data_IF_901658555184
#
_entry.id   IF_901658555184
#
_cell.length_a   1.000
_cell.length_b   1.000
_cell.length_c   1.000
_cell.angle_alpha   90.00
_cell.angle_beta   90.00
_cell.angle_gamma   90.00
#
_symmetry.space_group_name_H-M   'P 1'
#
loop_
_entity.id
_entity.type
_entity.pdbx_description
1 polymer ?
#
# COMPACT_ATOMS: atom_id res chain seq x y z
N UNK A 1 -29.76 15.97 17.28
CA UNK A 1 -30.00 15.83 15.69
C UNK A 1 -29.25 16.66 15.69
N UNK A 2 -28.13 16.27 14.78
CA UNK A 2 -26.64 16.69 14.71
C UNK A 2 -25.85 16.05 15.20
N UNK A 3 -24.84 15.32 14.16
CA UNK A 3 -23.78 15.74 13.70
C UNK A 3 -23.36 14.68 13.08
N UNK A 4 -23.49 14.29 11.59
CA UNK A 4 -23.38 13.22 10.38
C UNK A 4 -22.60 14.13 9.90
N UNK A 5 -21.39 13.85 10.14
CA UNK A 5 -20.11 14.29 9.43
C UNK A 5 -19.03 12.95 9.74
N UNK A 6 -19.02 11.80 8.99
CA UNK A 6 -17.83 11.96 7.75
C UNK A 6 -18.01 10.74 7.42
N UNK A 7 -18.91 10.21 6.82
CA UNK A 7 -19.05 8.94 5.97
C UNK A 7 -18.78 9.10 4.63
N UNK A 8 -18.68 10.25 3.75
CA UNK A 8 -18.29 10.23 2.57
C UNK A 8 -16.66 9.74 2.53
N UNK A 9 -16.21 8.95 1.49
CA UNK A 9 -15.10 8.45 0.76
C UNK A 9 -14.38 9.99 -0.03
N UNK A 10 -13.41 9.81 -0.43
CA UNK A 10 -12.32 10.64 -1.04
C UNK A 10 -13.14 11.57 -2.30
N UNK A 11 -13.16 12.41 -2.40
CA UNK A 11 -13.95 13.24 -4.00
C UNK A 11 -13.43 12.56 -5.18
N UNK A 12 -13.79 12.76 -6.16
CA UNK A 12 -13.46 12.25 -7.27
C UNK A 12 -12.10 12.60 -7.93
N UNK A 13 -11.78 14.13 -7.22
CA UNK A 13 -10.21 14.77 -7.54
C UNK A 13 -9.31 13.98 -6.36
N UNK A 14 -9.96 14.18 -5.00
CA UNK A 14 -9.30 13.42 -4.37
C UNK A 14 -8.63 12.09 -4.81
N UNK A 15 -9.66 11.01 -5.26
CA UNK A 15 -8.75 9.49 -5.93
C UNK A 15 -7.99 9.95 -6.76
N UNK A 16 -8.25 10.95 -7.50
CA UNK A 16 -7.38 10.72 -8.88
C UNK A 16 -5.84 11.24 -8.19
N UNK A 17 -6.19 12.56 -7.72
CA UNK A 17 -5.02 12.84 -6.61
C UNK A 17 -3.78 11.32 -6.02
N UNK A 18 -4.58 10.89 -5.51
CA UNK A 18 -4.08 9.36 -4.71
C UNK A 18 -3.81 8.82 -5.28
N UNK A 19 -4.54 8.69 -6.32
CA UNK A 19 -3.95 7.33 -7.23
C UNK A 19 -2.36 7.64 -8.08
N UNK A 20 -2.41 9.11 -8.53
CA UNK A 20 -1.25 9.54 -8.59
C UNK A 20 0.03 9.11 -8.08
N UNK A 21 -0.32 9.70 -6.45
CA UNK A 21 0.81 9.71 -5.40
C UNK A 21 0.98 7.95 -5.32
N UNK A 22 -0.35 7.05 -5.30
CA UNK A 22 0.20 6.11 -5.16
C UNK A 22 1.19 5.39 -6.09
N UNK A 23 1.24 5.61 -7.61
CA UNK A 23 2.06 5.22 -8.74
C UNK A 23 3.87 5.64 -8.30
N UNK A 24 4.06 6.88 -7.59
CA UNK A 24 5.06 7.50 -7.32
C UNK A 24 5.67 7.12 -6.31
N UNK A 25 4.79 6.25 -5.69
CA UNK A 25 5.04 5.45 -4.11
C UNK A 25 5.72 3.77 -4.71
N UNK A 26 5.03 3.31 -5.26
CA UNK A 26 5.23 2.18 -5.83
C UNK A 26 4.60 2.55 -7.59
N UNK A 27 5.74 2.82 -8.53
CA UNK A 27 5.65 2.57 -9.89
C UNK A 27 5.42 1.28 -10.28
N UNK A 28 5.00 1.06 -11.87
CA UNK A 28 5.49 0.01 -12.78
C UNK A 28 7.14 -0.21 -12.46
N UNK A 29 6.78 -2.02 -12.66
CA UNK A 29 8.42 -2.26 -12.72
C UNK A 29 8.85 -2.08 -14.35
N UNK A 30 10.38 -1.71 -14.24
CA UNK A 30 10.56 -1.34 -15.89
C UNK A 30 10.46 -2.67 -16.96
N UNK A 31 9.84 -3.65 -16.46
CA UNK A 31 9.72 -5.43 -17.30
C UNK A 31 8.50 -5.60 -17.38
N UNK A 32 7.27 -4.27 -16.76
CA UNK A 32 5.80 -4.13 -16.76
C UNK A 32 5.66 -5.62 -16.57
N UNK A 33 6.00 -6.47 -15.61
CA UNK A 33 5.39 -7.75 -15.38
C UNK A 33 4.57 -7.19 -13.66
N UNK A 34 4.80 -6.33 -13.02
CA UNK A 34 4.64 -5.18 -11.80
C UNK A 34 3.63 -4.19 -12.13
N UNK A 35 2.90 -4.14 -11.94
CA UNK A 35 1.56 -3.07 -12.67
C UNK A 35 1.63 -1.70 -11.07
N UNK A 36 1.68 -0.54 -11.58
CA UNK A 36 1.93 0.31 -10.37
C UNK A 36 0.78 0.78 -9.60
N UNK A 37 1.09 0.99 -7.98
CA UNK A 37 0.26 1.17 -7.45
C UNK A 37 -1.34 1.50 -7.54
N UNK A 38 -1.08 2.57 -8.52
CA UNK A 38 -2.49 3.65 -8.93
C UNK A 38 -3.19 2.98 -9.61
N UNK A 39 -2.73 1.74 -10.33
CA UNK A 39 -3.35 0.70 -11.84
C UNK A 39 -4.30 -0.10 -10.52
N UNK A 40 -3.75 -0.44 -8.97
CA UNK A 40 -4.21 -1.83 -8.81
C UNK A 40 -5.57 -1.36 -8.02
N UNK A 41 -6.05 -0.27 -8.63
CA UNK A 41 -7.29 0.44 -7.53
C UNK A 41 -7.32 0.59 -6.36
N UNK A 42 -5.93 0.57 -5.72
CA UNK A 42 -5.99 0.79 -4.40
C UNK A 42 -5.96 1.97 -3.49
N UNK A 43 -6.58 2.97 -4.19
CA UNK A 43 -7.62 3.73 -3.63
C UNK A 43 -8.60 3.40 -3.03
N UNK A 44 -9.55 2.50 -2.72
CA UNK A 44 -10.63 1.70 -2.48
C UNK A 44 -10.60 0.83 -1.00
N UNK A 45 -9.39 0.47 -1.35
CA UNK A 45 -8.40 -0.29 0.12
C UNK A 45 -8.01 0.32 0.96
N UNK A 46 -7.36 1.70 0.90
CA UNK A 46 -6.74 2.49 1.38
C UNK A 46 -8.54 3.27 2.17
N UNK A 47 -9.29 3.96 1.61
CA UNK A 47 -10.58 4.35 1.67
C UNK A 47 -10.76 3.40 3.26
N UNK A 48 -10.77 2.05 3.07
CA UNK A 48 -11.49 1.35 3.88
C UNK A 48 -10.50 0.97 4.93
N UNK A 49 -9.30 1.25 4.99
CA UNK A 49 -8.27 0.91 6.09
C UNK A 49 -8.38 2.12 6.92
N UNK A 50 -8.11 3.01 6.33
CA UNK A 50 -8.76 4.91 7.07
C UNK A 50 -9.67 4.85 7.48
N UNK A 51 -10.69 4.11 7.80
CA UNK A 51 -12.38 3.78 8.45
C UNK A 51 -11.43 3.36 9.77
N UNK A 52 -10.77 2.92 10.24
CA UNK A 52 -10.13 2.49 11.61
C UNK A 52 -9.15 3.12 11.92
N UNK A 53 -8.63 4.30 11.19
CA UNK A 53 -7.95 5.36 11.94
C UNK A 53 -8.23 6.73 11.51
N UNK A 54 -9.46 7.45 11.89
CA UNK A 54 -9.98 9.19 11.79
C UNK A 54 -8.76 9.66 11.71
N UNK A 55 -7.69 9.47 12.72
CA UNK A 55 -6.73 10.76 12.90
C UNK A 55 -5.97 10.64 11.40
N UNK A 56 -5.53 9.86 11.08
CA UNK A 56 -4.58 9.19 10.07
C UNK A 56 -5.61 9.70 8.61
N UNK A 57 -6.81 9.34 8.24
CA UNK A 57 -7.73 9.60 7.28
C UNK A 57 -7.34 11.35 7.32
N UNK A 58 -7.93 12.45 8.23
CA UNK A 58 -7.54 13.66 8.38
C UNK A 58 -6.20 14.25 7.58
N UNK A 59 -5.44 13.64 7.98
CA UNK A 59 -3.87 13.77 7.45
C UNK A 59 -3.72 13.70 6.77
N UNK A 60 -3.95 12.48 5.56
CA UNK A 60 -3.95 12.22 4.50
C UNK A 60 -4.71 13.31 3.41
N UNK A 61 -6.31 13.48 4.04
CA UNK A 61 -7.06 14.21 3.08
C UNK A 61 -6.58 15.86 3.09
N UNK A 62 -6.30 16.04 4.06
CA UNK A 62 -5.18 17.74 4.02
C UNK A 62 -4.14 17.53 3.60
N UNK A 63 -3.17 16.79 3.07
CA UNK A 63 -1.82 16.52 2.78
C UNK A 63 -2.20 16.36 1.21
N UNK A 64 -3.77 15.89 0.47
CA UNK A 64 -3.72 15.58 -0.76
C UNK A 64 -4.14 17.04 -1.66
N UNK A 65 -5.24 17.60 -0.32
CA UNK A 65 -5.41 19.17 -0.71
C UNK A 65 -4.70 20.18 -0.82
N UNK A 66 -3.30 19.92 -0.11
CA UNK A 66 -2.16 21.20 -0.03
C UNK A 66 -1.26 20.28 -1.06
N UNK A 67 -0.92 19.48 -1.72
CA UNK A 67 -0.40 18.78 -2.36
C UNK A 67 -1.04 19.44 -4.06
N UNK A 68 -2.50 19.32 -4.28
CA UNK A 68 -3.03 20.06 -5.40
C UNK A 68 -2.85 20.83 -5.28
N UNK A 69 -2.80 22.11 -4.40
CA UNK A 69 -3.01 23.80 -4.10
C UNK A 69 -1.11 23.77 -4.34
N UNK A 70 -0.55 22.85 -4.07
CA UNK A 70 0.75 23.67 -4.36
C UNK A 70 1.25 23.43 -5.93
N UNK A 71 0.64 21.91 -6.31
CA UNK A 71 0.91 21.63 -7.72
C UNK A 71 0.28 22.56 -9.04
N UNK A 72 -1.24 22.99 -8.38
CA UNK A 72 -1.78 24.00 -9.25
C UNK A 72 -0.78 25.57 -9.22
N UNK A 73 0.03 26.02 -7.84
CA UNK A 73 0.24 27.08 -7.63
C UNK A 73 1.70 27.11 -8.24
N UNK A 74 2.12 25.90 -8.73
CA UNK A 74 3.71 26.13 -9.30
C UNK A 74 3.54 25.81 -10.46
N UNK A 75 2.86 24.60 -10.77
CA UNK A 75 2.61 24.40 -12.41
C UNK A 75 1.33 24.59 -13.22
N UNK A 76 0.27 24.96 -12.18
CA UNK A 76 -1.05 25.26 -13.03
C UNK A 76 -2.00 24.70 -13.37
N UNK A 77 -1.51 23.38 -12.66
CA UNK A 77 -2.65 21.91 -12.98
C UNK A 77 -2.84 21.59 -11.84
N UNK A 78 -3.43 20.58 -12.03
CA UNK A 78 -3.68 19.45 -10.72
C UNK A 78 -2.76 18.68 -10.52
N UNK A 79 -1.81 17.74 -9.20
CA UNK A 79 -0.90 17.07 -9.23
C UNK A 79 -0.84 15.86 -10.32
N UNK A 80 -2.14 15.15 -10.40
CA UNK A 80 -2.52 14.14 -11.20
C UNK A 80 -1.68 14.55 -12.14
N UNK A 81 -1.73 15.69 -13.76
CA UNK A 81 -1.15 15.97 -14.57
C UNK A 81 0.19 16.60 -14.65
N UNK A 82 1.09 16.50 -13.36
CA UNK A 82 1.67 17.47 -13.49
C UNK A 82 3.35 16.14 -14.01
N UNK A 83 4.52 16.33 -14.39
CA UNK A 83 4.93 15.25 -15.05
C UNK A 83 5.53 14.91 -13.82
N UNK A 84 6.00 13.73 -14.38
CA UNK A 84 6.68 12.26 -12.98
C UNK A 84 7.81 13.04 -12.56
N UNK A 85 8.73 13.63 -13.40
CA UNK A 85 9.93 14.61 -12.22
C UNK A 85 9.87 15.33 -11.59
N UNK A 86 8.40 16.33 -11.84
CA UNK A 86 8.27 17.27 -11.08
C UNK A 86 7.58 16.96 -9.80
N UNK A 87 6.71 15.66 -9.67
CA UNK A 87 5.95 15.01 -8.98
C UNK A 87 6.45 14.70 -7.71
N UNK A 88 8.29 14.06 -7.73
CA UNK A 88 8.61 13.66 -6.63
C UNK A 88 9.16 14.97 -5.85
N UNK A 89 9.57 15.73 -6.82
CA UNK A 89 9.66 17.37 -5.71
C UNK A 89 8.96 17.25 -4.75
N UNK A 90 7.64 17.64 -5.54
CA UNK A 90 6.40 17.86 -4.89
C UNK A 90 6.03 17.36 -3.58
N UNK A 91 6.08 15.93 -3.85
CA UNK A 91 6.20 14.71 -2.75
C UNK A 91 7.01 15.13 -1.79
N UNK A 92 8.43 15.13 -1.71
CA UNK A 92 9.43 15.21 -1.07
C UNK A 92 9.04 16.16 0.02
N UNK A 93 8.10 17.44 -0.44
CA UNK A 93 7.69 18.61 0.80
C UNK A 93 6.55 18.09 1.58
N UNK A 94 6.10 17.18 1.22
CA UNK A 94 4.99 16.70 1.79
C UNK A 94 4.68 15.41 2.86
N UNK A 95 4.26 15.77 4.29
CA UNK A 95 4.39 14.76 5.35
C UNK A 95 3.90 13.92 5.61
N UNK A 96 2.73 13.78 4.43
CA UNK A 96 1.44 12.42 4.61
C UNK A 96 1.71 11.73 3.75
N UNK A 97 3.11 11.59 3.27
CA UNK A 97 2.95 10.26 2.28
C UNK A 97 3.94 9.31 3.19
N UNK A 98 5.07 10.21 4.04
CA UNK A 98 5.44 8.81 5.42
C UNK A 98 4.30 7.92 5.56
N UNK A 99 3.58 8.59 6.42
CA UNK A 99 2.41 7.74 6.99
C UNK A 99 1.04 6.74 6.16
N UNK A 100 0.75 7.36 5.00
CA UNK A 100 0.26 7.05 3.60
C UNK A 100 1.38 5.50 3.39
N UNK A 101 2.46 5.84 3.05
CA UNK A 101 3.52 4.50 2.49
C UNK A 101 3.19 3.34 2.97
N UNK A 102 3.18 3.31 4.51
CA UNK A 102 2.56 1.69 4.97
C UNK A 102 1.26 1.26 4.59
N UNK A 103 0.60 2.05 4.70
CA UNK A 103 -0.73 1.69 4.19
C UNK A 103 -1.02 0.99 1.76
N UNK A 104 0.11 1.89 1.45
CA UNK A 104 0.20 1.51 0.03
C UNK A 104 1.16 0.29 0.06
N UNK A 105 2.13 -0.21 0.97
CA UNK A 105 2.53 -1.48 1.20
C UNK A 105 2.03 -2.32 1.36
N UNK A 106 1.35 -2.46 2.50
CA UNK A 106 0.10 -3.48 2.65
C UNK A 106 -0.76 -3.74 1.82
N UNK A 107 -1.32 -3.28 0.81
CA UNK A 107 -2.48 -3.02 0.07
C UNK A 107 -1.87 -3.99 -1.12
N UNK A 108 -0.29 -3.23 -1.39
CA UNK A 108 0.46 -3.81 -2.77
C UNK A 108 0.51 -5.24 -3.10
N UNK A 109 1.55 -5.63 -1.80
CA UNK A 109 1.79 -6.87 -1.63
C UNK A 109 0.98 -8.01 -1.03
N UNK A 110 -0.21 -7.38 -1.20
CA UNK A 110 -0.83 -8.18 -0.47
C UNK A 110 -2.50 -8.43 -1.43
N UNK A 111 -2.20 -7.69 -2.77
CA UNK A 111 -3.31 -7.98 -4.07
C UNK A 111 -2.83 -8.95 -4.75
N UNK A 112 -3.85 -9.50 -5.05
CA UNK A 112 -4.17 -10.75 -5.91
C UNK A 112 -2.86 -10.44 -7.18
N UNK A 113 -2.95 -9.62 -8.34
CA UNK A 113 -2.26 -9.37 -9.20
C UNK A 113 -0.75 -9.63 -8.94
N UNK A 114 -0.50 -8.66 -7.96
CA UNK A 114 1.12 -8.89 -7.79
C UNK A 114 1.80 -9.78 -6.99
N UNK A 115 0.77 -10.54 -6.05
CA UNK A 115 1.35 -11.86 -5.53
C UNK A 115 1.16 -12.93 -6.18
N UNK A 116 0.48 -13.22 -7.94
CA UNK A 116 0.53 -13.90 -8.80
C UNK A 116 2.17 -13.73 -9.72
N UNK A 117 2.02 -11.88 -9.92
CA UNK A 117 3.23 -11.43 -10.65
C UNK A 117 4.76 -11.92 -10.22
N UNK A 118 4.62 -12.43 -8.86
CA UNK A 118 5.57 -12.61 -7.47
C UNK A 118 5.54 -14.09 -7.86
N UNK A 119 4.81 -14.86 -8.46
CA UNK A 119 5.21 -16.30 -8.42
C UNK A 119 4.71 -16.93 -7.25
N UNK A 120 3.77 -16.16 -6.53
CA UNK A 120 2.77 -16.71 -5.28
C UNK A 120 1.76 -17.03 -5.69
N UNK A 121 0.91 -18.07 -5.01
CA UNK A 121 0.00 -18.68 -5.47
C UNK A 121 -1.28 -17.42 -4.04
N UNK A 122 -2.09 -16.67 -5.13
CA UNK A 122 -2.86 -15.45 -4.53
C UNK A 122 -4.13 -16.28 -3.87
N UNK A 123 -3.67 -17.04 -3.08
CA UNK A 123 -4.75 -17.23 -1.75
C UNK A 123 -4.19 -17.18 -0.20
N UNK A 124 -4.90 -17.28 0.66
CA UNK A 124 -4.53 -17.13 2.05
C UNK A 124 -3.68 -18.41 2.07
N UNK A 125 -2.62 -18.45 3.07
CA UNK A 125 -2.03 -19.69 3.18
C UNK A 125 -2.54 -20.71 3.95
N UNK A 126 -3.28 -20.26 4.96
CA UNK A 126 -4.30 -21.45 5.67
C UNK A 126 -5.25 -21.38 4.92
N UNK A 127 -5.63 -22.79 4.79
CA UNK A 127 -5.18 -24.67 5.32
C UNK A 127 -4.27 -25.05 4.89
N UNK A 128 -4.03 -24.73 3.68
CA UNK A 128 -2.92 -25.60 2.98
C UNK A 128 -1.39 -25.14 3.16
N UNK A 129 -0.82 -24.22 3.88
CA UNK A 129 0.65 -24.05 3.76
C UNK A 129 0.70 -23.90 2.44
N UNK A 130 2.37 -23.47 2.09
CA UNK A 130 3.43 -23.17 1.06
C UNK A 130 4.20 -24.68 1.09
N UNK A 131 4.35 -25.09 0.18
CA UNK A 131 5.30 -26.44 -0.39
C UNK A 131 6.67 -25.46 0.07
N UNK A 132 7.31 -26.44 1.17
CA UNK A 132 8.47 -26.24 1.63
C UNK A 132 9.69 -27.32 0.94
N UNK A 133 10.90 -26.57 1.12
CA UNK A 133 11.91 -27.31 0.45
C UNK A 133 11.98 -28.59 2.22
N UNK A 134 12.76 -30.23 1.49
CA UNK A 134 12.96 -31.08 2.68
C UNK A 134 13.87 -30.66 3.47
N UNK A 135 13.35 -30.43 4.48
CA UNK A 135 14.02 -30.15 5.56
C UNK A 135 15.65 -30.84 6.02
N UNK A 136 16.43 -30.84 6.14
CA UNK A 136 17.35 -31.68 6.66
C UNK A 136 17.62 -32.32 8.39
N UNK A 137 16.96 -33.32 8.29
CA UNK A 137 16.83 -33.66 9.66
C UNK A 137 17.28 -34.35 10.61
N UNK A 138 18.86 -34.52 9.99
CA UNK A 138 19.71 -34.71 10.67
C UNK A 138 19.96 -34.08 12.11
N UNK A 139 20.02 -32.95 12.13
CA UNK A 139 20.07 -31.60 12.80
C UNK A 139 19.72 -32.23 14.08
N UNK A 140 18.27 -33.08 14.15
CA UNK A 140 17.74 -33.41 15.21
C UNK A 140 18.23 -34.72 15.85
N UNK A 141 19.16 -35.20 15.05
CA UNK A 141 19.54 -36.58 16.26
C UNK A 141 20.23 -36.03 17.54
N UNK A 142 20.64 -35.24 18.12
CA UNK A 142 21.08 -34.94 18.95
C UNK A 142 19.86 -34.85 20.18
N UNK A 143 18.92 -34.12 19.82
CA UNK A 143 17.54 -34.35 20.52
C UNK A 143 16.84 -35.40 20.74
N UNK A 144 16.89 -35.72 19.27
CA UNK A 144 15.90 -37.76 19.39
C UNK A 144 16.78 -39.07 20.43
N UNK A 145 18.26 -38.73 20.34
CA UNK A 145 18.73 -39.15 21.86
C UNK A 145 18.54 -39.31 22.48
N UNK A 146 18.00 -37.80 23.35
CA UNK A 146 18.27 -37.61 25.02
C UNK A 146 17.25 -38.28 25.21
N UNK A 147 17.01 -38.85 26.54
CA UNK A 147 15.90 -39.69 27.30
C UNK A 147 14.67 -38.68 27.51
N UNK A 148 13.87 -39.53 28.04
CA UNK A 148 12.68 -38.68 27.97
C UNK A 148 12.49 -37.68 29.42
N UNK A 149 11.95 -36.39 29.17
CA UNK A 149 12.39 -35.64 30.86
C UNK A 149 11.02 -35.28 31.55
N UNK A 150 9.84 -35.87 30.70
CA UNK A 150 8.42 -35.74 31.60
C UNK A 150 8.13 -37.11 31.86
N UNK A 151 7.36 -37.54 33.41
CA UNK A 151 6.15 -38.59 32.93
C UNK A 151 5.26 -38.65 32.11
#
# INVERSE_FOLDING_TARGET
>A
MGDTASDQGFSADQQRTLASVLDEIIPPSDDGQLPGAGELGLVSYIEQALRQAPELRSVIEQGLAELDEVAQRRHGRHFSAVAKAEKIALLNEQGFVFPLAFQVYAGYYQHARVVEALGLEARPPHPHGYQMEPNDLSLLDGVRRRPKLYR
#
